data_IF_553682312494
#
_entry.id   IF_553682312494
#
_cell.length_a   1.000
_cell.length_b   1.000
_cell.length_c   1.000
_cell.angle_alpha   90.00
_cell.angle_beta   90.00
_cell.angle_gamma   90.00
#
_symmetry.space_group_name_H-M   'P 1'
#
loop_
_entity.id
_entity.type
_entity.pdbx_description
1 polymer ?
#
# COMPACT_ATOMS: atom_id res chain seq x y z
N UNK A 1 -10.52 -16.84 2.50
CA UNK A 1 -10.92 -16.79 4.28
C UNK A 1 -11.08 -15.12 3.42
N UNK A 2 -12.16 -14.35 4.56
CA UNK A 2 -12.37 -13.28 3.76
C UNK A 2 -11.55 -12.07 4.32
N UNK A 3 -11.22 -10.86 3.50
CA UNK A 3 -10.28 -9.45 4.44
C UNK A 3 -10.84 -8.92 5.64
N UNK A 4 -12.29 -8.76 6.01
CA UNK A 4 -12.55 -8.92 7.42
C UNK A 4 -11.77 -9.68 8.47
N UNK A 5 -11.51 -10.78 8.13
CA UNK A 5 -11.29 -12.20 8.69
C UNK A 5 -9.17 -11.56 9.03
N UNK A 6 -9.22 -11.63 8.13
CA UNK A 6 -7.46 -11.52 7.43
C UNK A 6 -6.83 -10.50 8.23
N UNK A 7 -7.76 -8.85 8.73
CA UNK A 7 -7.02 -7.93 9.41
C UNK A 7 -7.13 -8.57 10.82
N UNK A 8 -8.54 -9.08 11.41
CA UNK A 8 -9.03 -9.37 12.71
C UNK A 8 -8.34 -10.74 13.28
N UNK A 9 -7.28 -11.35 12.45
CA UNK A 9 -6.61 -12.54 12.75
C UNK A 9 -5.65 -11.51 12.90
N UNK A 10 -4.85 -10.89 11.86
CA UNK A 10 -3.44 -10.28 12.28
C UNK A 10 -3.68 -9.37 13.72
N UNK A 11 -4.91 -9.01 14.08
CA UNK A 11 -4.51 -7.82 14.85
C UNK A 11 -4.65 -8.55 16.44
N UNK A 12 -5.51 -9.84 16.65
CA UNK A 12 -5.88 -10.97 17.42
C UNK A 12 -4.40 -11.87 17.74
N UNK A 13 -3.76 -11.82 16.88
CA UNK A 13 -2.57 -12.54 17.12
C UNK A 13 -1.63 -11.54 17.60
N UNK A 14 -0.96 -10.55 16.95
CA UNK A 14 0.07 -9.43 17.91
C UNK A 14 -1.08 -9.20 19.15
N UNK A 15 -1.80 -9.27 19.50
CA UNK A 15 -2.62 -8.74 20.78
C UNK A 15 -1.86 -10.15 22.11
N UNK A 16 -2.42 -11.51 21.18
CA UNK A 16 -1.65 -12.23 21.93
C UNK A 16 -0.34 -12.47 22.16
N UNK A 17 -0.06 -11.97 21.98
CA UNK A 17 1.88 -11.62 21.75
C UNK A 17 2.23 -10.30 22.76
N UNK A 18 0.73 -9.89 23.56
CA UNK A 18 1.14 -8.62 24.21
C UNK A 18 1.12 -7.37 23.86
N UNK A 19 0.90 -6.83 22.23
CA UNK A 19 0.67 -5.58 21.94
C UNK A 19 -0.70 -5.00 22.00
N UNK A 20 -0.20 -3.53 22.28
CA UNK A 20 -1.76 -3.01 22.40
C UNK A 20 -1.57 -2.57 20.80
N UNK A 21 -3.69 -3.11 20.49
CA UNK A 21 -3.96 -2.82 19.33
C UNK A 21 -4.45 -1.35 19.64
N UNK A 22 -3.68 -0.53 18.60
CA UNK A 22 -4.51 0.71 18.31
C UNK A 22 -4.66 1.38 17.06
N UNK A 23 -5.90 2.48 16.97
CA UNK A 23 -6.45 3.10 16.04
C UNK A 23 -5.18 3.58 14.85
N UNK A 24 -5.70 3.07 13.37
CA UNK A 24 -5.22 4.13 12.22
C UNK A 24 -5.40 5.39 12.44
N UNK A 25 -4.12 5.64 12.17
CA UNK A 25 -3.35 7.45 12.26
C UNK A 25 -4.15 7.97 10.81
N UNK A 26 -4.58 9.78 10.98
CA UNK A 26 -4.61 9.45 9.41
C UNK A 26 -3.51 9.67 8.43
N UNK A 27 -4.14 9.28 7.07
CA UNK A 27 -3.45 9.34 6.06
C UNK A 27 -2.66 10.36 5.52
N UNK A 28 -3.17 11.97 6.32
CA UNK A 28 -2.42 13.29 5.69
C UNK A 28 -1.72 14.32 7.06
N UNK A 29 -0.89 14.41 6.92
CA UNK A 29 0.03 14.42 7.88
C UNK A 29 0.37 15.92 7.99
N UNK A 30 -0.26 17.04 8.90
CA UNK A 30 -0.43 18.23 9.38
C UNK A 30 0.39 18.88 9.56
N UNK A 31 1.47 18.47 11.02
CA UNK A 31 2.35 18.60 11.41
C UNK A 31 4.05 18.60 11.12
N UNK A 32 4.33 17.69 10.29
CA UNK A 32 5.50 17.04 9.94
C UNK A 32 5.86 17.61 8.39
N UNK A 33 6.63 18.80 8.20
CA UNK A 33 7.41 19.14 6.51
C UNK A 33 8.26 17.98 6.16
N UNK A 34 8.63 17.00 6.56
CA UNK A 34 9.19 15.57 5.84
C UNK A 34 8.28 15.42 5.40
N UNK A 35 7.13 14.67 5.52
CA UNK A 35 6.26 14.17 4.93
C UNK A 35 4.14 14.72 4.54
N UNK A 36 4.09 14.82 3.93
CA UNK A 36 2.63 15.29 3.38
C UNK A 36 1.64 14.10 3.74
N UNK A 37 2.13 12.72 3.38
CA UNK A 37 1.10 11.86 3.68
C UNK A 37 1.92 10.39 4.36
N UNK A 38 0.78 9.46 5.26
CA UNK A 38 1.47 8.65 5.87
C UNK A 38 1.85 7.55 4.33
N UNK A 39 3.23 7.12 4.04
CA UNK A 39 3.38 6.16 3.39
C UNK A 39 3.49 5.00 3.56
N UNK A 40 4.21 5.20 5.22
CA UNK A 40 4.28 3.46 6.19
C UNK A 40 3.45 3.68 7.48
N UNK A 41 3.47 2.18 7.58
CA UNK A 41 3.40 2.18 9.30
C UNK A 41 3.46 2.66 10.26
N UNK A 42 4.94 3.05 10.34
CA UNK A 42 5.56 3.64 11.29
C UNK A 42 6.04 4.98 11.23
N UNK A 43 5.27 5.78 10.18
CA UNK A 43 5.07 6.93 10.23
C UNK A 43 4.66 7.48 11.77
N UNK A 44 3.26 6.96 12.17
CA UNK A 44 2.88 7.57 13.04
C UNK A 44 4.22 7.69 14.75
N UNK A 45 4.63 6.73 14.37
CA UNK A 45 5.84 6.51 15.65
C UNK A 45 7.17 6.48 15.55
N UNK A 46 7.31 7.78 14.72
CA UNK A 46 8.83 8.45 14.12
C UNK A 46 9.02 8.59 15.21
N UNK A 47 8.99 9.65 16.36
CA UNK A 47 9.39 10.27 17.37
C UNK A 47 9.58 8.93 18.61
N UNK A 48 8.96 7.84 18.56
CA UNK A 48 9.10 6.73 19.71
C UNK A 48 10.42 6.06 19.01
N UNK A 49 10.65 5.78 17.88
CA UNK A 49 12.35 5.48 17.28
C UNK A 49 12.97 5.94 18.09
N UNK A 50 12.96 7.51 17.50
CA UNK A 50 14.08 8.54 17.74
C UNK A 50 14.34 8.71 19.25
N UNK A 51 13.79 8.10 20.14
CA UNK A 51 13.45 7.80 21.77
C UNK A 51 12.92 9.75 22.23
N UNK A 52 12.31 10.37 21.31
CA UNK A 52 12.09 11.64 21.53
C UNK A 52 10.88 11.83 22.36
N UNK A 53 10.21 10.83 22.64
CA UNK A 53 8.59 10.78 23.18
C UNK A 53 8.39 9.19 23.97
N UNK A 54 7.87 8.92 24.74
CA UNK A 54 7.91 8.05 25.45
C UNK A 54 6.54 6.95 24.76
N UNK A 55 7.03 5.85 24.24
CA UNK A 55 6.01 4.82 23.75
C UNK A 55 4.28 4.60 24.74
N UNK A 56 2.87 4.77 24.57
CA UNK A 56 1.90 4.15 24.64
C UNK A 56 2.12 3.12 25.31
N UNK A 57 2.88 2.05 24.71
CA UNK A 57 3.08 0.59 24.96
C UNK A 57 4.22 0.23 24.16
N UNK A 58 4.85 -0.59 24.54
CA UNK A 58 6.71 -0.84 23.91
C UNK A 58 5.97 -1.76 22.59
N UNK A 59 5.33 -2.49 22.90
CA UNK A 59 4.39 -3.50 21.54
C UNK A 59 3.20 -2.56 21.49
N UNK A 60 3.48 -2.51 20.09
CA UNK A 60 2.03 -1.73 19.36
C UNK A 60 1.76 -2.17 17.82
N UNK A 61 0.17 -2.77 17.46
CA UNK A 61 0.00 -3.33 16.25
C UNK A 61 -1.28 -2.89 15.99
N UNK A 62 -1.32 -2.32 14.22
CA UNK A 62 -2.54 -1.80 13.73
C UNK A 62 -2.67 -2.18 12.29
N UNK A 63 -3.57 -1.62 11.90
CA UNK A 63 -3.68 -1.60 10.20
C UNK A 63 -3.64 -0.28 10.18
N UNK A 64 -2.84 0.44 9.36
CA UNK A 64 -2.20 1.62 8.90
C UNK A 64 -2.96 1.91 7.93
N UNK A 65 -3.65 2.97 7.44
CA UNK A 65 -3.82 3.61 6.06
C UNK A 65 -2.73 4.38 5.26
N UNK A 66 -2.25 3.78 4.68
CA UNK A 66 -0.73 4.34 3.92
C UNK A 66 -1.68 5.04 2.55
N UNK A 67 -0.73 6.44 2.24
CA UNK A 67 -0.86 6.90 0.80
C UNK A 67 0.74 7.07 -0.17
N UNK A 68 0.33 6.16 -1.24
CA UNK A 68 1.95 6.25 -1.96
C UNK A 68 1.85 6.82 -3.55
N UNK A 69 1.52 8.26 -3.33
CA UNK A 69 1.13 8.97 -4.34
C UNK A 69 2.27 10.40 -4.96
N UNK A 70 3.76 10.87 -4.08
CA UNK A 70 4.18 11.15 -4.20
C UNK A 70 5.63 10.55 -3.62
N UNK A 71 6.92 11.57 -3.81
CA UNK A 71 8.37 11.50 -3.65
C UNK A 71 8.77 9.96 -3.72
N UNK A 72 9.64 9.66 -2.97
CA UNK A 72 10.41 8.32 -3.19
C UNK A 72 9.41 6.85 -3.00
N UNK A 73 8.04 7.21 -2.87
CA UNK A 73 7.34 6.13 -3.26
C UNK A 73 5.76 6.53 -3.36
N UNK A 74 6.34 6.17 -4.69
CA UNK A 74 4.63 7.10 -5.79
C UNK A 74 4.40 6.09 -6.67
N UNK A 75 3.49 4.90 -6.67
CA UNK A 75 2.74 4.25 -7.60
C UNK A 75 1.34 4.58 -8.13
N UNK A 76 1.26 5.75 -8.65
CA UNK A 76 0.07 6.65 -9.00
C UNK A 76 0.59 5.83 -10.73
N UNK A 77 1.28 5.62 -11.37
CA UNK A 77 1.46 5.58 -12.64
C UNK A 77 0.92 4.00 -12.82
N UNK A 78 1.44 2.78 -11.90
CA UNK A 78 1.69 1.37 -12.04
C UNK A 78 -0.35 1.28 -11.40
N UNK A 79 -0.99 2.05 -10.40
CA UNK A 79 -2.03 1.91 -10.88
C UNK A 79 -3.17 1.97 -11.85
N UNK A 80 -3.94 0.64 -11.81
CA UNK A 80 -4.88 -0.18 -12.31
C UNK A 80 -3.80 -0.89 -13.54
N UNK A 81 -2.97 -0.76 -13.87
CA UNK A 81 -2.45 -1.13 -14.63
C UNK A 81 -1.69 -2.65 -14.99
N UNK A 82 -0.69 -3.03 -13.27
CA UNK A 82 -0.27 -3.74 -12.94
C UNK A 82 -1.66 -4.48 -11.92
N UNK A 83 -1.06 -5.87 -11.12
CA UNK A 83 -2.13 -6.27 -10.09
C UNK A 83 -1.91 -5.80 -8.80
N UNK A 84 -0.86 -5.53 -8.27
CA UNK A 84 -0.78 -4.94 -7.18
C UNK A 84 -0.15 -3.98 -6.27
N UNK A 85 -0.44 -3.17 -7.29
CA UNK A 85 -0.15 -1.47 -6.77
C UNK A 85 -1.14 -0.77 -6.60
N UNK A 86 -1.27 0.08 -5.81
CA UNK A 86 -2.53 1.15 -5.35
C UNK A 86 -2.15 2.52 -4.76
N UNK A 87 -3.13 3.04 -4.78
CA UNK A 87 -2.76 4.32 -4.42
C UNK A 87 -2.90 4.68 -2.63
N UNK A 88 -4.29 4.13 -2.71
CA UNK A 88 -3.96 4.02 -0.83
C UNK A 88 -4.30 2.31 -0.50
N UNK A 89 -3.82 1.82 0.26
CA UNK A 89 -3.23 0.57 0.49
C UNK A 89 -3.55 0.65 2.07
N UNK A 90 -3.53 -0.77 2.93
CA UNK A 90 -3.93 -0.72 4.43
C UNK A 90 -2.24 -1.49 4.91
N UNK A 91 -1.52 -0.86 5.20
CA UNK A 91 -0.34 -1.76 6.25
C UNK A 91 -0.75 -2.04 7.61
N UNK A 92 -0.39 -3.96 7.77
CA UNK A 92 -0.53 -4.51 8.68
C UNK A 92 0.66 -4.51 9.47
N UNK A 93 0.75 -3.82 10.76
CA UNK A 93 1.74 -3.44 10.95
C UNK A 93 1.97 -4.03 12.66
N UNK A 94 3.47 -4.40 13.45
CA UNK A 94 3.44 -4.61 14.44
C UNK A 94 4.73 -4.03 15.21
N UNK A 95 4.77 -3.55 16.10
CA UNK A 95 6.14 -2.05 16.13
C UNK A 95 6.57 -2.72 17.78
N UNK A 96 7.61 -3.07 17.82
CA UNK A 96 8.78 -3.21 19.15
C UNK A 96 9.76 -1.68 19.40
N UNK A 97 9.03 -1.07 20.35
CA UNK A 97 9.75 0.18 21.09
C UNK A 97 11.20 -0.24 22.30
N UNK A 98 12.34 -1.06 21.58
CA UNK A 98 13.49 -1.64 22.44
C UNK A 98 13.29 -2.70 23.58
N UNK A 99 11.88 -3.17 23.33
CA UNK A 99 11.58 -4.69 23.44
C UNK A 99 11.93 -5.68 23.16
N UNK A 100 11.31 -6.70 22.00
CA UNK A 100 11.87 -7.98 21.05
C UNK A 100 12.40 -7.21 20.10
N UNK A 101 13.43 -8.01 19.19
CA UNK A 101 13.99 -7.80 17.65
C UNK A 101 13.99 -8.79 16.83
N UNK A 102 14.91 -9.06 15.92
CA UNK A 102 14.69 -10.20 15.11
C UNK A 102 14.69 -11.38 15.70
N UNK A 103 14.98 -12.27 16.25
CA UNK A 103 14.60 -14.03 16.62
C UNK A 103 13.05 -13.27 17.26
N UNK A 104 12.14 -12.86 17.72
CA UNK A 104 10.68 -12.79 18.11
C UNK A 104 9.98 -12.41 16.87
N UNK A 105 10.70 -11.46 16.02
CA UNK A 105 9.56 -11.02 14.76
C UNK A 105 9.64 -11.85 13.27
N UNK A 106 10.85 -12.56 13.32
CA UNK A 106 10.94 -13.47 12.53
C UNK A 106 10.08 -14.85 12.74
N UNK A 107 10.31 -15.08 13.77
CA UNK A 107 9.55 -16.48 14.37
C UNK A 107 7.76 -16.18 14.40
N UNK A 108 7.54 -15.29 14.84
CA UNK A 108 6.11 -14.94 14.87
C UNK A 108 5.15 -14.32 13.59
N UNK A 109 6.15 -14.13 12.39
CA UNK A 109 6.11 -13.51 10.96
C UNK A 109 5.86 -14.94 10.46
N UNK A 110 6.63 -16.17 11.05
CA UNK A 110 6.29 -17.81 10.39
C UNK A 110 5.62 -18.31 10.79
N UNK A 111 5.18 -18.02 12.35
CA UNK A 111 4.08 -18.64 13.27
C UNK A 111 2.55 -17.96 12.10
N UNK A 112 2.84 -17.00 12.51
CA UNK A 112 1.41 -16.21 11.36
C UNK A 112 1.28 -16.49 10.52
N UNK A 113 2.03 -16.81 9.24
CA UNK A 113 2.01 -17.23 8.01
C UNK A 113 1.74 -18.43 7.87
N UNK A 114 1.94 -19.54 8.73
CA UNK A 114 2.15 -21.10 8.22
C UNK A 114 0.70 -21.44 9.28
N UNK A 115 1.17 -21.00 10.73
CA UNK A 115 0.23 -21.79 11.18
C UNK A 115 -1.58 -20.80 11.40
N UNK A 116 -1.08 -19.68 11.71
CA UNK A 116 -2.94 -19.14 11.66
C UNK A 116 -3.45 -18.87 10.19
N UNK A 117 -2.64 -18.57 9.08
CA UNK A 117 -2.91 -18.16 8.17
C UNK A 117 -3.47 -19.47 6.91
N UNK A 118 -2.33 -20.41 7.28
CA UNK A 118 -1.88 -21.66 6.46
C UNK A 118 -1.66 -21.80 5.05
N UNK A 119 -0.73 -20.97 4.88
CA UNK A 119 0.49 -20.38 3.99
C UNK A 119 0.96 -21.32 4.07
N UNK A 120 1.27 -22.61 2.53
CA UNK A 120 2.26 -23.61 2.21
C UNK A 120 3.87 -23.18 2.45
N UNK A 121 4.65 -23.61 3.37
CA UNK A 121 5.81 -23.49 3.82
C UNK A 121 6.74 -22.98 2.27
N UNK A 122 6.08 -24.48 1.30
CA UNK A 122 6.95 -24.54 0.18
C UNK A 122 6.89 -23.44 -0.77
N UNK A 123 5.87 -22.56 -0.74
CA UNK A 123 5.69 -20.91 -1.57
C UNK A 123 6.46 -19.65 -0.64
N UNK A 124 7.25 -20.06 0.14
CA UNK A 124 7.54 -18.89 0.82
C UNK A 124 9.40 -18.58 0.67
N UNK A 125 9.85 -17.51 0.24
CA UNK A 125 11.25 -17.27 -0.05
C UNK A 125 11.18 -16.07 1.07
N UNK A 126 12.57 -15.58 1.47
CA UNK A 126 12.54 -14.32 2.45
C UNK A 126 13.94 -14.05 1.77
N UNK A 127 14.28 -12.71 2.03
CA UNK A 127 15.29 -12.34 1.95
C UNK A 127 16.01 -11.61 2.88
N UNK A 128 16.88 -11.29 2.80
CA UNK A 128 18.29 -10.64 4.33
C UNK A 128 19.47 -9.67 3.81
N UNK A 129 19.36 -8.59 3.97
CA UNK A 129 20.11 -7.43 3.65
C UNK A 129 21.83 -8.51 3.86
N UNK A 130 22.51 -7.90 2.27
CA UNK A 130 23.99 -8.79 2.04
C UNK A 130 24.99 -7.87 2.24
N UNK A 131 24.55 -6.85 2.96
CA UNK A 131 25.85 -5.47 3.64
C UNK A 131 25.67 -4.60 2.43
N UNK A 132 26.45 -3.27 2.92
CA UNK A 132 26.33 -2.31 2.38
C UNK A 132 28.03 -1.38 2.73
N UNK A 133 28.97 -1.71 1.65
CA UNK A 133 30.28 -1.12 2.21
C UNK A 133 30.67 0.68 2.36
N UNK A 134 29.72 1.18 1.22
CA UNK A 134 29.94 2.52 1.68
C UNK A 134 29.25 2.97 2.78
N UNK A 135 28.74 2.77 3.87
CA UNK A 135 27.79 2.59 5.22
C UNK A 135 28.54 1.94 5.81
N UNK A 136 29.56 0.74 5.61
CA UNK A 136 30.47 0.44 6.43
C UNK A 136 29.23 -0.80 7.29
N UNK A 137 28.03 -1.07 6.61
CA UNK A 137 27.08 -2.23 7.57
C UNK A 137 27.56 -3.56 6.93
N UNK A 138 27.87 -4.48 7.55
CA UNK A 138 28.07 -6.00 7.08
C UNK A 138 26.63 -6.56 6.87
N UNK A 139 26.53 -8.24 6.01
CA UNK A 139 25.49 -8.68 6.16
C UNK A 139 24.63 -9.44 7.28
N UNK A 140 23.42 -9.02 7.23
CA UNK A 140 22.77 -8.99 8.33
C UNK A 140 22.78 -11.09 8.93
N UNK A 141 23.80 -11.12 8.91
CA UNK A 141 24.43 -12.42 9.79
C UNK A 141 23.25 -13.22 10.63
N UNK A 142 22.79 -12.23 11.77
CA UNK A 142 21.90 -12.56 12.92
C UNK A 142 20.09 -13.30 11.98
N UNK A 143 19.63 -12.48 11.02
CA UNK A 143 18.68 -12.73 10.57
C UNK A 143 18.60 -13.44 9.98
N UNK A 144 19.91 -13.83 8.84
CA UNK A 144 20.28 -15.82 8.26
C UNK A 144 20.05 -16.71 8.94
N UNK A 145 20.34 -16.42 10.36
CA UNK A 145 21.07 -17.91 11.38
C UNK A 145 19.49 -17.99 11.88
N UNK A 146 18.31 -17.19 12.15
CA UNK A 146 16.96 -17.44 12.58
C UNK A 146 16.26 -17.87 11.57
N UNK A 147 16.87 -17.47 10.27
CA UNK A 147 15.75 -18.34 9.29
C UNK A 147 16.38 -19.03 8.46
N UNK A 148 17.85 -19.79 8.75
CA UNK A 148 18.52 -20.73 8.39
C UNK A 148 17.58 -22.26 9.25
N UNK A 149 17.19 -21.87 10.56
CA UNK A 149 16.42 -22.48 11.60
C UNK A 149 15.31 -22.90 11.05
N UNK A 150 14.38 -22.56 10.25
CA UNK A 150 13.15 -22.06 10.29
C UNK A 150 12.84 -22.96 8.05
N UNK A 151 13.52 -22.35 7.68
CA UNK A 151 13.84 -22.46 6.25
C UNK A 151 14.87 -23.45 5.62
N UNK A 152 14.59 -24.23 4.25
CA UNK A 152 15.93 -24.60 3.61
C UNK A 152 16.75 -23.12 3.04
N UNK A 153 18.38 -23.56 2.75
CA UNK A 153 19.21 -22.01 2.59
C UNK A 153 18.78 -21.46 0.80
N UNK A 154 18.89 -22.50 0.50
CA UNK A 154 18.32 -22.08 -1.10
C UNK A 154 16.90 -20.95 -0.80
N UNK A 155 15.91 -20.95 -0.38
CA UNK A 155 15.00 -20.07 -0.11
C UNK A 155 15.46 -18.85 1.16
N UNK A 156 16.63 -18.86 1.17
CA UNK A 156 17.02 -17.55 2.00
C UNK A 156 18.14 -16.91 0.88
N UNK A 157 17.45 -15.51 0.53
CA UNK A 157 18.29 -15.04 -0.84
C UNK A 157 19.07 -13.58 -0.29
N UNK A 158 19.71 -13.60 -0.50
CA UNK A 158 20.36 -11.96 -0.33
C UNK A 158 19.87 -10.55 -1.11
N UNK A 159 19.61 -9.39 -0.30
CA UNK A 159 19.00 -8.49 -1.25
C UNK A 159 19.97 -7.21 -1.10
N UNK A 160 20.44 -6.55 -1.91
CA UNK A 160 21.04 -5.29 -1.69
C UNK A 160 20.28 -3.89 -1.34
N UNK A 161 21.26 -2.84 -0.99
CA UNK A 161 20.21 -1.95 -0.05
C UNK A 161 19.00 -1.21 -0.65
N UNK A 162 18.92 -1.08 -2.20
CA UNK A 162 17.76 -0.72 -2.46
C UNK A 162 16.59 -1.70 -1.90
N UNK A 163 16.68 -2.82 -1.50
CA UNK A 163 15.42 -3.71 -1.29
C UNK A 163 15.54 -4.50 0.22
N UNK A 164 16.49 -4.35 0.70
CA UNK A 164 16.82 -4.65 1.81
C UNK A 164 17.73 -3.84 3.03
N UNK A 165 17.65 -2.53 2.66
CA UNK A 165 17.66 -1.41 3.51
C UNK A 165 16.90 -0.76 3.60
N UNK A 166 15.77 -0.49 4.91
CA UNK A 166 14.70 0.28 4.68
C UNK A 166 14.94 1.73 5.59
N UNK A 167 14.75 2.66 4.81
CA UNK A 167 14.54 4.29 5.42
C UNK A 167 13.64 5.16 4.83
N UNK A 168 13.17 5.85 6.46
CA UNK A 168 11.95 6.52 6.13
C UNK A 168 12.09 7.96 5.03
N UNK A 169 13.47 8.09 4.74
CA UNK A 169 13.21 9.18 4.13
C UNK A 169 15.20 9.56 3.93
N UNK A 170 15.56 10.62 3.15
CA UNK A 170 16.58 10.94 3.48
C UNK A 170 17.24 11.27 4.80
N UNK A 171 16.94 11.44 5.96
CA UNK A 171 17.00 10.96 7.06
C UNK A 171 16.18 10.49 7.79
N UNK A 172 16.41 10.05 8.97
CA UNK A 172 15.71 9.69 10.20
C UNK A 172 15.82 8.10 10.30
N UNK A 173 15.18 7.18 11.32
CA UNK A 173 15.19 6.15 11.55
C UNK A 173 15.40 5.15 10.40
N UNK A 174 16.46 4.15 10.15
CA UNK A 174 16.71 2.95 9.29
C UNK A 174 17.11 2.15 10.03
N UNK A 175 16.97 0.78 9.29
CA UNK A 175 17.74 -0.09 9.23
C UNK A 175 17.84 -1.35 8.14
N UNK A 176 18.55 -2.37 8.28
CA UNK A 176 18.23 -3.73 7.38
C UNK A 176 16.94 -4.31 7.28
N UNK A 177 16.56 -5.05 6.57
CA UNK A 177 14.94 -6.23 6.42
C UNK A 177 15.49 -7.10 5.62
N UNK A 178 14.33 -7.52 6.67
CA UNK A 178 14.03 -8.82 5.29
C UNK A 178 12.94 -8.68 5.19
N UNK A 179 12.33 -9.50 4.08
CA UNK A 179 11.21 -9.61 3.45
C UNK A 179 10.79 -10.65 2.98
N UNK A 180 9.83 -11.07 3.14
CA UNK A 180 8.92 -12.35 2.61
C UNK A 180 7.86 -12.00 1.45
N UNK A 181 8.18 -12.91 0.72
CA UNK A 181 7.75 -13.53 -0.77
C UNK A 181 7.28 -14.42 -0.67
N UNK A 182 6.04 -14.84 -1.64
CA UNK A 182 5.24 -16.01 -1.89
C UNK A 182 4.92 -16.23 -3.07
N UNK A 183 5.46 -16.93 -3.74
CA UNK A 183 4.82 -17.40 -4.73
C UNK A 183 3.86 -18.49 -5.07
N UNK A 184 2.96 -17.91 -5.79
CA UNK A 184 1.45 -18.06 -6.26
C UNK A 184 1.30 -18.57 -7.40
N UNK A 185 2.28 -19.25 -8.20
CA UNK A 185 2.09 -19.65 -9.10
C UNK A 185 1.56 -20.53 -9.33
N UNK A 186 1.86 -21.77 -10.26
CA UNK A 186 1.47 -22.94 -10.28
C UNK A 186 2.22 -23.78 -10.11
N UNK A 187 2.36 -25.14 -10.24
CA UNK A 187 3.17 -26.23 -9.59
C UNK A 187 4.26 -26.28 -10.78
N UNK A 188 3.24 -26.34 -12.35
CA UNK A 188 3.89 -26.08 -13.52
C UNK A 188 4.58 -25.11 -13.89
N UNK A 189 4.33 -24.22 -13.57
CA UNK A 189 4.86 -22.75 -13.25
C UNK A 189 6.62 -22.74 -12.22
N UNK A 190 6.44 -23.59 -11.55
CA UNK A 190 7.82 -23.36 -10.45
C UNK A 190 8.29 -24.13 -10.69
N UNK A 191 8.24 -25.32 -11.26
CA UNK A 191 9.33 -26.95 -11.45
C UNK A 191 9.79 -26.03 -13.19
N UNK A 192 9.24 -25.24 -13.93
CA UNK A 192 10.15 -24.78 -14.78
C UNK A 192 11.54 -23.89 -14.52
N UNK A 193 10.57 -22.87 -13.42
CA UNK A 193 11.75 -21.80 -13.15
C UNK A 193 11.47 -21.42 -11.62
N UNK A 194 12.38 -21.99 -10.35
CA UNK A 194 12.43 -21.36 -9.16
C UNK A 194 12.04 -20.18 -9.14
N UNK A 195 10.77 -20.55 -7.79
CA UNK A 195 11.08 -18.89 -7.52
C UNK A 195 11.92 -17.78 -6.84
N UNK A 196 12.54 -18.98 -6.33
CA UNK A 196 14.65 -17.61 -6.09
C UNK A 196 14.98 -16.91 -6.97
N UNK A 197 14.60 -17.47 -8.26
CA UNK A 197 14.77 -16.83 -9.85
C UNK A 197 13.98 -15.51 -9.73
N UNK A 198 13.06 -15.46 -9.16
CA UNK A 198 12.41 -14.11 -9.82
C UNK A 198 11.52 -13.47 -8.74
N UNK A 199 12.34 -13.57 -6.64
CA UNK A 199 12.17 -12.54 -6.10
C UNK A 199 12.91 -11.21 -6.28
N UNK A 200 12.63 -10.49 -6.42
CA UNK A 200 12.89 -8.77 -6.48
C UNK A 200 13.09 -8.85 -8.02
N UNK A 201 12.40 -9.43 -8.80
CA UNK A 201 12.53 -9.17 -10.27
C UNK A 201 11.05 -9.15 -10.75
N UNK A 202 10.28 -7.99 -10.26
CA UNK A 202 8.65 -7.54 -10.54
C UNK A 202 7.93 -8.28 -11.15
N UNK A 203 8.31 -9.63 -10.99
CA UNK A 203 7.29 -10.85 -11.29
C UNK A 203 5.75 -10.79 -10.66
N UNK A 204 5.01 -10.82 -11.24
CA UNK A 204 3.33 -10.44 -10.58
C UNK A 204 3.06 -11.60 -9.84
N UNK A 205 3.59 -12.77 -10.03
CA UNK A 205 2.84 -13.77 -8.78
C UNK A 205 3.90 -14.24 -7.72
N UNK A 206 4.94 -13.89 -8.21
CA UNK A 206 6.45 -13.68 -6.84
C UNK A 206 6.48 -12.36 -6.15
N UNK A 207 5.84 -12.76 -5.38
CA UNK A 207 5.47 -11.08 -4.77
C UNK A 207 5.87 -10.93 -3.02
N UNK A 208 6.25 -9.55 -2.92
CA UNK A 208 6.59 -9.66 -1.39
C UNK A 208 5.45 -8.94 -0.88
N UNK A 209 5.15 -9.84 0.20
CA UNK A 209 3.93 -9.46 0.73
C UNK A 209 4.16 -8.37 2.41
N UNK A 210 5.35 -9.16 3.14
CA UNK A 210 5.45 -8.58 4.22
C UNK A 210 7.08 -8.41 4.56
N UNK A 211 7.19 -6.84 4.79
CA UNK A 211 8.58 -6.57 5.10
C UNK A 211 9.25 -6.44 6.95
N UNK A 212 10.06 -6.70 7.38
CA UNK A 212 10.14 -6.59 8.89
C UNK A 212 11.84 -5.89 8.70
N UNK A 213 11.58 -4.81 9.09
CA UNK A 213 12.31 -3.92 9.70
C UNK A 213 13.21 -3.59 10.59
N UNK A 214 14.46 -4.18 10.86
CA UNK A 214 15.54 -3.99 12.10
C UNK A 214 15.91 -2.83 12.18
N UNK A 215 15.37 -1.27 12.77
CA UNK A 215 15.19 -0.04 12.87
C UNK A 215 16.88 -0.28 14.33
N UNK A 216 17.87 -0.26 13.59
CA UNK A 216 19.22 0.04 14.30
C UNK A 216 19.87 1.62 14.50
N UNK A 217 19.93 2.22 12.99
CA UNK A 217 20.51 4.09 12.44
C UNK A 217 19.30 4.62 12.89
N UNK A 218 19.88 5.87 12.92
CA UNK A 218 19.17 7.30 12.41
C UNK A 218 20.27 7.63 11.36
N UNK A 219 19.67 7.88 10.57
CA UNK A 219 20.66 8.74 9.23
C UNK A 219 20.59 9.96 9.55
N UNK A 220 21.46 10.93 9.26
CA UNK A 220 21.72 11.74 10.06
C UNK A 220 21.91 12.58 7.77
N UNK A 221 21.56 14.37 8.11
CA UNK A 221 21.84 14.92 6.87
C UNK A 221 22.75 14.99 6.42
N UNK A 222 24.12 14.53 6.54
CA UNK A 222 25.21 14.47 6.06
C UNK A 222 25.49 13.08 5.47
N UNK A 223 24.00 12.30 5.58
CA UNK A 223 24.28 10.58 5.27
C UNK A 223 24.62 9.99 6.07
N UNK A 224 25.65 10.45 6.79
CA UNK A 224 25.99 9.39 8.03
C UNK A 224 24.96 8.48 8.77
N UNK A 225 25.67 7.58 9.41
CA UNK A 225 24.36 6.81 10.37
C UNK A 225 24.80 6.64 11.52
N UNK A 226 23.85 7.26 12.39
CA UNK A 226 24.29 7.13 13.97
C UNK A 226 23.96 6.15 14.68
N UNK A 227 23.87 4.80 15.39
CA UNK A 227 23.06 3.69 15.93
C UNK A 227 22.13 4.29 17.19
N UNK A 228 21.00 4.15 17.35
CA UNK A 228 20.54 4.45 18.10
C UNK A 228 20.74 3.40 19.60
N UNK A 229 19.82 4.10 20.74
CA UNK A 229 20.11 3.97 21.96
C UNK A 229 19.46 2.67 21.95
N UNK A 230 18.47 1.81 21.57
CA UNK A 230 17.95 0.99 21.59
C UNK A 230 17.48 0.54 20.34
N UNK A 231 17.32 -0.42 19.92
CA UNK A 231 16.96 -1.54 18.60
C UNK A 231 15.56 -1.81 18.90
N UNK A 232 14.68 -1.45 17.58
CA UNK A 232 13.08 -1.44 17.50
C UNK A 232 12.93 -2.39 16.00
N UNK A 233 11.98 -3.05 16.70
CA UNK A 233 10.80 -3.34 14.96
C UNK A 233 10.25 -2.81 14.88
N UNK A 234 10.04 -2.68 13.34
CA UNK A 234 8.89 -1.90 12.29
C UNK A 234 8.79 -3.33 10.96
N UNK A 235 7.22 -3.37 11.50
CA UNK A 235 7.29 -4.41 10.30
C UNK A 235 5.63 -3.95 9.29
N UNK A 236 5.92 -4.16 8.44
CA UNK A 236 4.77 -4.03 6.94
C UNK A 236 4.50 -4.89 6.18
N UNK A 237 2.83 -5.27 6.51
CA UNK A 237 2.58 -6.21 5.67
C UNK A 237 1.50 -5.96 4.52
N UNK A 238 1.27 -5.72 3.46
CA UNK A 238 0.52 -5.50 2.37
C UNK A 238 -0.94 -6.25 2.28
N UNK A 239 -1.62 -5.52 2.78
CA UNK A 239 -3.03 -6.14 3.51
C UNK A 239 -3.56 -6.60 2.58
N UNK A 240 -3.65 -5.92 0.99
CA UNK A 240 -4.29 -6.39 -0.04
C UNK A 240 -3.76 -7.74 -1.01
N UNK A 241 -2.31 -7.88 -0.86
CA UNK A 241 -1.58 -8.52 -1.29
C UNK A 241 -1.80 -9.89 -0.38
N UNK A 242 -1.92 -9.66 0.71
CA UNK A 242 -2.07 -11.12 1.42
C UNK A 242 -3.33 -11.82 1.36
N UNK A 243 -4.40 -10.84 1.08
CA UNK A 243 -5.49 -11.05 1.07
C UNK A 243 -5.56 -11.62 -0.71
N UNK A 244 -5.11 -11.49 -1.65
CA UNK A 244 -4.79 -12.02 -2.97
C UNK A 244 -4.57 -13.06 -2.22
N UNK A 245 -2.94 -13.69 -1.54
CA UNK A 245 -2.39 -15.36 -1.37
C UNK A 245 -3.84 -15.47 -0.60
N UNK A 246 -4.62 -15.24 0.42
CA UNK A 246 -5.19 -16.33 0.97
C UNK A 246 -6.96 -16.06 0.13
N UNK A 247 -6.98 -15.87 -0.77
CA UNK A 247 -7.76 -16.10 -1.07
C UNK A 247 -7.68 -16.60 -2.91
N UNK A 248 -6.40 -17.10 -2.82
CA UNK A 248 -6.12 -17.69 -3.92
C UNK A 248 -6.59 -16.88 -5.45
N UNK A 249 -5.98 -15.75 -5.70
CA UNK A 249 -6.35 -14.73 -7.07
C UNK A 249 -5.15 -14.38 -7.18
N UNK A 250 -4.97 -13.81 -8.70
CA UNK A 250 -3.72 -13.47 -9.40
C UNK A 250 -3.72 -12.06 -9.07
N UNK A 251 -4.94 -11.02 -8.81
CA UNK A 251 -4.66 -9.64 -8.53
C UNK A 251 -5.44 -9.67 -7.19
N UNK A 252 -5.06 -8.44 -6.83
CA UNK A 252 -5.62 -7.49 -5.87
C UNK A 252 -6.80 -6.87 -6.29
N UNK A 253 -7.34 -7.18 -7.43
CA UNK A 253 -8.34 -6.56 -7.80
C UNK A 253 -9.66 -7.80 -8.03
N UNK A 254 -9.06 -8.74 -8.02
CA UNK A 254 -10.13 -9.79 -7.76
C UNK A 254 -10.51 -10.31 -6.23
N UNK A 255 -10.02 -9.80 -5.30
CA UNK A 255 -10.14 -10.12 -4.16
C UNK A 255 -11.68 -8.91 -3.38
N UNK A 256 -12.11 -9.62 -2.39
CA UNK A 256 -13.06 -9.09 -1.70
C UNK A 256 -13.04 -7.63 -1.13
N UNK A 257 -11.81 -7.51 -1.26
CA UNK A 257 -11.58 -5.60 -1.14
C UNK A 257 -11.89 -4.98 -2.17
N UNK A 258 -11.82 -5.25 -3.13
CA UNK A 258 -11.96 -4.58 -4.61
C UNK A 258 -13.61 -5.13 -4.99
N UNK A 259 -13.37 -6.76 -5.32
CA UNK A 259 -14.91 -6.99 -6.22
C UNK A 259 -16.15 -6.07 -5.97
N UNK A 260 -16.64 -5.78 -4.52
CA UNK A 260 -17.86 -5.51 -3.81
C UNK A 260 -17.44 -3.64 -4.92
N UNK A 261 -16.98 -2.87 -5.11
CA UNK A 261 -16.57 -1.72 -5.96
C UNK A 261 -16.66 -2.20 -7.25
N UNK A 262 -15.98 -3.39 -7.96
CA UNK A 262 -15.96 -3.28 -9.08
C UNK A 262 -17.00 -3.74 -10.19
N UNK A 263 -18.22 -4.56 -9.47
CA UNK A 263 -19.38 -4.77 -9.92
C UNK A 263 -20.57 -3.72 -9.32
N UNK A 264 -20.05 -2.72 -9.03
CA UNK A 264 -21.01 -1.39 -8.77
C UNK A 264 -20.69 -0.64 -10.10
N UNK A 265 -19.24 -0.04 -9.88
CA UNK A 265 -18.92 0.30 -11.13
C UNK A 265 -19.32 -0.18 -12.37
N UNK A 266 -19.20 -1.89 -12.78
CA UNK A 266 -20.18 -2.31 -14.01
C UNK A 266 -21.62 -2.01 -14.16
N UNK A 267 -22.36 -1.76 -12.78
CA UNK A 267 -23.83 -1.57 -12.76
C UNK A 267 -23.84 -0.08 -13.34
N UNK A 268 -23.13 0.91 -12.63
CA UNK A 268 -23.59 2.20 -13.27
C UNK A 268 -22.82 2.35 -14.62
N UNK A 269 -22.19 1.85 -15.20
CA UNK A 269 -21.10 2.28 -16.34
C UNK A 269 -21.65 1.26 -17.22
N UNK A 270 -22.39 0.23 -17.38
CA UNK A 270 -22.87 -0.47 -17.96
C UNK A 270 -22.02 -1.08 -18.94
N UNK A 271 -20.88 -1.63 -17.99
CA UNK A 271 -19.34 -2.05 -19.08
C UNK A 271 -19.14 -3.43 -18.35
N UNK A 272 -17.97 -4.36 -18.37
CA UNK A 272 -17.94 -5.47 -18.25
C UNK A 272 -16.34 -5.29 -17.96
N UNK A 273 -15.98 -6.04 -16.47
CA UNK A 273 -14.81 -6.33 -15.91
C UNK A 273 -14.32 -7.64 -16.51
N UNK A 274 -13.37 -7.76 -17.04
CA UNK A 274 -12.68 -8.89 -17.84
C UNK A 274 -12.36 -9.08 -19.82
N UNK A 275 -13.28 -8.00 -19.93
CA UNK A 275 -13.55 -8.01 -21.85
C UNK A 275 -12.76 -7.50 -22.45
N UNK A 276 -12.08 -6.53 -21.75
CA UNK A 276 -11.42 -5.25 -22.38
C UNK A 276 -10.09 -4.91 -21.72
N UNK A 277 -8.74 -4.90 -21.58
CA UNK A 277 -7.67 -4.10 -21.18
C UNK A 277 -7.86 -2.96 -20.33
N UNK A 278 -8.47 -2.09 -21.73
CA UNK A 278 -8.77 -0.60 -21.56
C UNK A 278 -9.87 0.01 -20.35
N UNK A 279 -10.88 -1.36 -20.43
CA UNK A 279 -12.23 -1.16 -19.20
C UNK A 279 -11.53 -1.57 -18.10
N UNK A 280 -10.87 -2.38 -17.66
CA UNK A 280 -10.35 -3.52 -16.60
C UNK A 280 -9.54 -2.11 -16.14
N UNK A 281 -8.26 -1.95 -16.83
CA UNK A 281 -7.47 -0.78 -16.32
C UNK A 281 -8.13 0.56 -15.78
N UNK A 282 -9.42 0.90 -16.00
CA UNK A 282 -10.32 2.26 -15.98
C UNK A 282 -11.32 1.83 -14.99
N UNK A 283 -12.32 0.80 -14.37
CA UNK A 283 -12.45 0.39 -13.48
C UNK A 283 -11.52 0.03 -12.81
N UNK A 284 -10.24 -0.45 -12.20
CA UNK A 284 -9.56 -0.10 -11.29
C UNK A 284 -9.02 0.56 -10.81
N UNK A 285 -9.06 1.82 -11.64
CA UNK A 285 -8.10 3.54 -11.27
C UNK A 285 -9.77 3.60 -10.84
N UNK A 286 -10.91 3.73 -11.10
CA UNK A 286 -11.47 4.36 -10.51
C UNK A 286 -11.83 3.55 -8.91
N UNK A 287 -11.96 2.10 -8.70
CA UNK A 287 -11.92 2.03 -7.24
C UNK A 287 -11.30 1.83 -6.53
N UNK A 288 -9.81 2.07 -6.90
CA UNK A 288 -8.23 2.50 -5.94
C UNK A 288 -8.52 3.57 -5.79
N UNK A 289 -9.05 4.73 -6.72
CA UNK A 289 -8.96 6.27 -6.17
C UNK A 289 -9.78 6.68 -5.88
N UNK A 290 -11.51 5.54 -5.70
CA UNK A 290 -12.09 6.12 -4.76
C UNK A 290 -11.86 5.86 -3.25
N UNK A 291 -11.02 4.47 -3.40
CA UNK A 291 -10.69 4.89 -1.45
C UNK A 291 -9.99 5.72 -1.17
N UNK A 292 -8.62 6.18 -2.12
CA UNK A 292 -8.04 7.35 -1.87
C UNK A 292 -8.73 8.00 -0.81
N UNK A 293 -9.72 9.11 -2.37
CA UNK A 293 -10.43 9.98 -2.02
C UNK A 293 -11.18 10.25 -0.77
N UNK A 294 -11.84 8.95 -0.95
CA UNK A 294 -13.25 9.20 0.42
C UNK A 294 -12.13 9.06 1.77
N UNK A 295 -10.97 8.42 1.41
CA UNK A 295 -10.45 8.06 3.22
C UNK A 295 -9.88 9.50 3.17
N UNK A 296 -9.25 9.84 2.58
CA UNK A 296 -8.62 11.70 2.75
C UNK A 296 -9.72 12.28 2.92
N UNK A 297 -10.88 12.46 2.56
CA UNK A 297 -11.73 13.25 2.93
C UNK A 297 -12.21 13.26 4.48
N UNK A 298 -12.36 11.84 5.09
CA UNK A 298 -12.74 11.58 5.86
C UNK A 298 -11.85 11.56 7.26
N UNK A 299 -10.63 11.78 6.54
CA UNK A 299 -9.39 12.00 7.63
C UNK A 299 -9.46 13.76 7.84
N UNK A 300 -10.52 14.37 7.03
CA UNK A 300 -10.59 16.02 6.74
C UNK A 300 -9.62 16.53 5.88
N UNK A 301 -9.27 15.50 5.04
CA UNK A 301 -8.56 16.62 4.29
C UNK A 301 -9.29 16.80 2.61
N UNK A 302 -10.02 17.81 2.16
CA UNK A 302 -10.38 18.30 1.30
C UNK A 302 -9.62 18.41 -0.11
N UNK A 303 -10.50 17.86 -1.34
CA UNK A 303 -9.56 18.59 -2.62
C UNK A 303 -9.79 19.92 -2.84
N UNK A 304 -8.08 20.36 -3.32
CA UNK A 304 -8.09 21.76 -3.21
C UNK A 304 -7.00 21.94 -4.26
N UNK A 305 -6.91 23.02 -4.07
CA UNK A 305 -5.58 24.02 -5.87
C UNK A 305 -4.42 23.54 -5.06
N UNK A 306 -4.10 23.81 -3.77
CA UNK A 306 -2.61 23.59 -3.12
C UNK A 306 -2.27 22.45 -2.31
N UNK A 307 -1.06 21.97 -1.58
CA UNK A 307 -0.83 21.04 -1.23
C UNK A 307 -1.02 19.15 -1.28
N UNK A 308 -1.61 19.18 -0.19
CA UNK A 308 -2.32 17.77 -0.21
C UNK A 308 -3.56 17.77 -1.03
N UNK A 309 -4.41 18.23 -0.67
CA UNK A 309 -6.11 18.35 -1.35
C UNK A 309 -5.48 19.05 -2.68
N UNK A 310 -4.48 18.85 -3.42
CA UNK A 310 -4.51 19.02 -5.12
C UNK A 310 -4.03 17.73 -5.61
N UNK A 311 -3.19 17.36 -4.22
CA UNK A 311 -2.94 15.84 -4.96
C UNK A 311 -4.06 14.61 -4.99
N UNK A 312 -4.88 15.01 -3.77
CA UNK A 312 -6.33 14.38 -3.72
C UNK A 312 -7.46 14.72 -4.81
N UNK A 313 -7.55 15.85 -5.16
CA UNK A 313 -8.10 16.90 -6.31
C UNK A 313 -7.76 15.63 -7.52
N UNK A 314 -6.23 15.76 -7.97
CA UNK A 314 -5.62 15.02 -9.02
C UNK A 314 -6.20 13.74 -9.33
N UNK A 315 -6.18 12.83 -8.13
CA UNK A 315 -6.85 11.63 -8.20
C UNK A 315 -8.09 11.19 -8.32
N UNK A 316 -8.71 12.09 -8.14
CA UNK A 316 -10.27 11.61 -8.19
C UNK A 316 -10.37 12.22 -9.65
N UNK A 317 -9.85 13.49 -10.20
CA UNK A 317 -9.88 13.89 -11.53
C UNK A 317 -9.27 12.85 -12.70
N UNK A 318 -8.56 12.06 -12.15
CA UNK A 318 -7.84 10.94 -12.96
C UNK A 318 -9.05 9.73 -12.84
N UNK A 319 -9.88 9.29 -12.07
CA UNK A 319 -10.77 8.66 -12.12
C UNK A 319 -11.97 9.17 -12.89
N UNK A 320 -12.09 10.17 -12.73
CA UNK A 320 -13.27 11.09 -13.67
C UNK A 320 -12.96 11.10 -15.11
N UNK A 321 -11.30 11.24 -15.35
CA UNK A 321 -11.12 11.13 -17.02
C UNK A 321 -10.98 9.44 -17.43
N UNK A 322 -11.01 8.85 -16.78
CA UNK A 322 -10.84 7.45 -16.84
C UNK A 322 -12.46 6.74 -17.37
N UNK A 323 -13.63 7.54 -16.69
CA UNK A 323 -14.67 6.82 -16.30
C UNK A 323 -15.03 8.11 -17.81
N UNK A 324 -14.98 9.05 -18.06
CA UNK A 324 -15.34 10.00 -18.95
C UNK A 324 -14.40 9.05 -20.49
N UNK A 325 -13.41 8.67 -20.45
CA UNK A 325 -12.86 8.60 -21.81
C UNK A 325 -13.01 6.95 -22.04
N UNK A 326 -13.14 6.00 -21.31
CA UNK A 326 -13.30 4.63 -21.40
C UNK A 326 -14.57 4.04 -21.29
N UNK A 327 -15.23 5.27 -20.20
CA UNK A 327 -16.23 3.87 -20.22
C UNK A 327 -17.50 4.58 -20.49
N UNK A 328 -17.49 5.61 -21.36
CA UNK A 328 -18.64 7.00 -21.21
C UNK A 328 -19.03 6.93 -21.19
N UNK A 329 -18.89 7.52 -19.70
CA UNK A 329 -19.42 8.31 -18.49
C UNK A 329 -18.84 9.71 -18.81
N UNK A 330 -20.46 10.13 -18.88
CA UNK A 330 -20.88 11.67 -19.50
C UNK A 330 -21.27 12.56 -17.95
N UNK A 331 -21.48 11.98 -17.28
CA UNK A 331 -22.18 12.41 -16.02
C UNK A 331 -21.89 11.97 -14.87
N UNK A 332 -21.93 12.72 -13.56
CA UNK A 332 -21.12 12.27 -12.51
C UNK A 332 -21.65 11.19 -11.98
N UNK A 333 -20.74 9.74 -11.18
CA UNK A 333 -21.47 8.60 -10.85
C UNK A 333 -20.41 7.81 -9.91
N UNK A 334 -19.04 8.35 -9.49
CA UNK A 334 -18.10 8.33 -9.08
C UNK A 334 -18.92 8.06 -7.38
N UNK A 335 -19.27 9.42 -7.32
CA UNK A 335 -19.61 9.28 -5.98
C UNK A 335 -20.73 8.51 -5.33
N UNK A 336 -21.52 7.89 -5.98
CA UNK A 336 -22.59 6.45 -6.04
C UNK A 336 -21.86 5.63 -4.96
N UNK A 337 -20.54 5.48 -5.66
CA UNK A 337 -20.07 4.27 -4.86
C UNK A 337 -18.93 4.54 -3.13
N UNK A 338 -19.50 5.74 -2.74
CA UNK A 338 -19.30 5.86 -1.62
C UNK A 338 -19.81 4.83 -0.56
N UNK A 339 -21.07 4.94 -0.80
CA UNK A 339 -21.83 4.08 -0.16
C UNK A 339 -21.40 2.47 -0.14
N UNK A 340 -21.16 1.92 -1.30
CA UNK A 340 -20.79 0.77 -0.92
C UNK A 340 -19.54 0.53 -0.13
N UNK A 341 -18.38 1.44 -0.17
CA UNK A 341 -17.21 1.49 0.06
C UNK A 341 -17.48 1.98 1.66
N UNK A 342 -18.07 2.86 2.18
CA UNK A 342 -18.52 3.26 3.89
C UNK A 342 -19.16 1.31 3.88
N UNK A 343 -19.87 1.03 3.94
CA UNK A 343 -20.65 -0.41 4.13
C UNK A 343 -19.35 -1.66 3.94
N UNK A 344 -18.47 -1.16 3.17
CA UNK A 344 -17.70 -2.18 3.46
C UNK A 344 -16.43 -2.17 4.10
N UNK A 345 -16.08 -0.79 4.51
CA UNK A 345 -14.64 -0.66 5.28
C UNK A 345 -15.07 -0.14 6.32
N UNK A 346 -16.41 0.29 6.78
CA UNK A 346 -16.66 1.50 7.51
C UNK A 346 -16.71 0.90 9.14
N UNK A 347 -16.63 -0.77 9.27
CA UNK A 347 -16.70 -1.58 10.59
C UNK A 347 -15.46 -1.00 10.95
N UNK A 348 -14.05 -1.48 10.35
CA UNK A 348 -12.66 -1.35 10.50
C UNK A 348 -12.36 0.31 10.83
N UNK A 349 -12.57 1.31 9.82
CA UNK A 349 -12.60 2.06 9.87
C UNK A 349 -14.10 3.18 9.99
N UNK A 350 -14.47 3.26 11.33
CA UNK A 350 -15.83 4.30 11.56
C UNK A 350 -15.73 5.62 10.76
N UNK A 351 -14.77 6.32 10.78
CA UNK A 351 -14.82 7.32 10.11
C UNK A 351 -15.34 7.79 8.98
N UNK A 352 -15.26 6.13 7.98
CA UNK A 352 -15.63 6.87 6.82
C UNK A 352 -17.64 6.54 7.12
N UNK A 353 -17.88 5.96 7.75
CA UNK A 353 -19.73 5.82 8.18
C UNK A 353 -19.76 7.35 8.72
N UNK A 354 -19.45 7.73 9.70
CA UNK A 354 -19.40 9.18 9.78
C UNK A 354 -19.54 10.40 8.70
N UNK A 355 -18.53 10.60 8.16
CA UNK A 355 -18.09 11.45 7.40
C UNK A 355 -19.06 11.01 5.54
N UNK A 356 -19.73 9.85 5.69
CA UNK A 356 -20.35 9.41 4.33
C UNK A 356 -20.81 10.63 3.19
N UNK A 357 -21.43 11.37 4.08
CA UNK A 357 -22.63 12.17 3.29
C UNK A 357 -21.39 13.20 3.18
N UNK A 358 -20.77 13.56 4.03
CA UNK A 358 -19.50 14.69 3.43
C UNK A 358 -18.76 14.42 2.11
N UNK A 359 -18.60 13.23 2.12
CA UNK A 359 -18.04 12.80 0.91
C UNK A 359 -18.58 12.31 -0.35
N UNK A 360 -19.86 12.17 -0.29
CA UNK A 360 -20.76 11.90 -1.27
C UNK A 360 -21.13 13.25 -1.66
N UNK A 361 -21.21 14.55 -0.76
CA UNK A 361 -21.67 15.93 -1.37
C UNK A 361 -20.30 16.37 -2.36
N UNK A 362 -18.91 16.01 -1.60
CA UNK A 362 -17.92 16.72 -2.20
C UNK A 362 -17.02 16.19 -3.50
N UNK A 363 -17.31 14.82 -3.49
CA UNK A 363 -17.41 14.18 -4.27
C UNK A 363 -18.04 14.26 -6.05
N UNK A 364 -19.47 14.39 -5.44
CA UNK A 364 -20.28 15.06 -6.28
C UNK A 364 -20.40 15.78 -7.03
N UNK A 365 -19.82 17.60 -6.38
CA UNK A 365 -19.71 18.37 -7.19
C UNK A 365 -18.40 18.59 -7.55
N UNK A 366 -16.82 17.72 -6.83
CA UNK A 366 -15.90 17.81 -8.23
C UNK A 366 -15.81 16.78 -9.25
N UNK A 367 -16.77 15.84 -9.01
CA UNK A 367 -17.15 15.41 -10.03
C UNK A 367 -17.81 16.28 -11.55
N UNK A 368 -18.98 17.45 -11.08
CA UNK A 368 -19.79 18.19 -11.85
C UNK A 368 -18.93 19.35 -12.62
N UNK A 369 -17.97 19.54 -11.61
CA UNK A 369 -17.07 20.96 -11.81
C UNK A 369 -15.78 20.12 -12.84
N UNK A 370 -15.33 19.61 -12.89
CA UNK A 370 -14.21 18.76 -13.49
C UNK A 370 -15.08 18.43 -15.12
N UNK A 371 -16.31 17.64 -14.92
CA UNK A 371 -17.11 17.15 -16.37
C UNK A 371 -17.17 18.14 -17.39
N UNK A 372 -17.81 19.61 -16.46
CA UNK A 372 -17.56 20.62 -17.31
C UNK A 372 -16.56 21.07 -18.12
N UNK A 373 -15.39 21.11 -16.92
CA UNK A 373 -13.94 21.70 -17.77
C UNK A 373 -13.72 21.13 -18.97
N UNK A 374 -13.76 19.79 -18.98
CA UNK A 374 -13.58 18.70 -19.47
C UNK A 374 -14.39 18.75 -21.26
N UNK A 375 -15.39 18.88 -21.00
CA UNK A 375 -16.71 19.43 -22.50
C UNK A 375 -16.30 20.53 -22.93
N UNK A 376 -16.05 21.43 -22.11
CA UNK A 376 -15.72 22.82 -22.49
C UNK A 376 -13.87 23.01 -23.31
N UNK A 377 -13.53 22.12 -22.76
CA UNK A 377 -12.30 21.87 -22.97
C UNK A 377 -11.97 20.81 -24.31
N UNK A 378 -12.69 19.93 -24.87
CA UNK A 378 -12.87 19.39 -26.09
C UNK A 378 -13.51 20.05 -27.23
N UNK A 379 -14.88 20.67 -26.43
CA UNK A 379 -15.34 21.40 -27.59
C UNK A 379 -14.29 22.81 -28.25
N UNK A 380 -13.50 23.08 -27.31
CA UNK A 380 -12.24 24.20 -27.23
C UNK A 380 -11.28 23.63 -28.42
N UNK A 381 -11.09 22.42 -28.36
CA UNK A 381 -10.18 21.31 -29.21
C UNK A 381 -10.29 21.11 -30.36
N UNK A 382 -11.32 20.81 -30.59
CA UNK A 382 -12.91 20.39 -31.87
C UNK A 382 -12.57 21.72 -32.41
N UNK A 383 -13.00 22.88 -32.24
CA UNK A 383 -13.00 24.07 -33.14
C UNK A 383 -12.02 24.34 -33.76
N UNK A 384 -10.44 24.39 -32.74
CA UNK A 384 -9.36 24.46 -33.37
C UNK A 384 -9.12 23.19 -34.61
N UNK A 385 -9.43 22.11 -33.73
CA UNK A 385 -8.99 21.37 -35.61
C UNK A 385 -9.98 20.97 -36.58
N UNK A 386 -10.93 21.92 -36.30
CA UNK A 386 -11.58 21.85 -37.44
C UNK A 386 -11.31 23.11 -38.72
N UNK A 387 -10.94 24.47 -37.76
CA UNK A 387 -10.27 25.56 -38.15
C UNK A 387 -9.33 25.20 -39.15
N UNK A 388 -8.25 24.35 -38.90
CA UNK A 388 -6.71 24.27 -39.12
C UNK A 388 -6.97 23.01 -40.15
N UNK A 389 -7.45 22.55 -40.90
CA UNK A 389 -7.46 21.48 -41.78
C UNK A 389 -6.67 20.93 -42.25
N UNK A 390 -5.65 20.30 -41.56
CA UNK A 390 -4.63 19.71 -41.72
C UNK A 390 -3.74 20.29 -41.77
N UNK A 391 -3.30 21.07 -41.12
CA UNK A 391 -2.16 22.04 -40.77
C UNK A 391 -1.92 21.62 -39.24
N UNK A 392 -0.33 21.57 -39.17
CA UNK A 392 0.39 21.46 -37.63
C UNK A 392 -0.35 22.10 -36.66
N UNK A 393 -0.81 22.07 -35.72
CA UNK A 393 -1.08 22.77 -34.91
C UNK A 393 0.45 22.97 -33.54
N UNK A 394 0.60 23.76 -33.46
CA UNK A 394 2.16 24.10 -32.86
C UNK A 394 1.52 23.84 -30.96
#
# INVERSE_FOLDING_TARGET
>A
MKSTEVRQQFLDFFASKTHKIVASAPMVIKDDPSLMFTNAGMNPFKEYFLGNTTPISKRITDTQKCLRVSGKHNDLEEVGIDTYHHTFFEMLGNWSFGDYFKDEAINWAWELLTEVYKIDPDKIYVTIFEGEKKDQIGRDDEAYNIWKKILPEERILLGNKKDNFWAMGDQGPCGPCSEIHIDIRSKEEIEKVSGSNLVNKDHPHVIEVWNLVFIEFNRKADGSLEKLPEKHVDTGMGFERLCMVLQDKKSNYDTDVFIPLIREIETLTNSTYGKSEKTDISIRVIADHLRTVYFAIADGQLPSNTGAGYVIRRILRRAIRYGFTFLNQKKPFIYLLVKILSQQMGKAFPELIKEQQLAYNVIKEEENSFLKTLDEGLSLLDSILNKTKGKKVD
#
